data_IF_297056317239
#
_entry.id   IF_297056317239
#
_cell.length_a   1.000
_cell.length_b   1.000
_cell.length_c   1.000
_cell.angle_alpha   90.00
_cell.angle_beta   90.00
_cell.angle_gamma   90.00
#
_symmetry.space_group_name_H-M   'P 1'
#
loop_
_entity.id
_entity.type
_entity.pdbx_description
1 polymer ?
#
# COMPACT_ATOMS: atom_id res chain seq x y z
N UNK A 1 2.49 4.70 -6.44
CA UNK A 1 3.73 4.33 -5.39
C UNK A 1 4.22 3.28 -5.52
N UNK A 2 5.77 3.26 -5.31
CA UNK A 2 6.20 2.21 -4.21
C UNK A 2 7.00 2.13 -3.27
N UNK A 3 7.48 1.74 -2.12
CA UNK A 3 7.85 2.26 -1.37
C UNK A 3 8.39 0.92 -0.10
N UNK A 4 9.75 0.46 0.54
CA UNK A 4 9.63 0.05 1.45
C UNK A 4 9.50 0.47 2.95
N UNK A 5 9.04 -0.67 3.22
CA UNK A 5 9.19 0.05 4.79
C UNK A 5 9.43 -1.44 5.65
N UNK A 6 10.34 -1.38 6.85
CA UNK A 6 10.77 -2.77 7.45
C UNK A 6 10.66 -3.73 6.35
N UNK A 7 10.81 -4.65 6.96
CA UNK A 7 11.10 -6.01 5.72
C UNK A 7 9.73 -6.21 4.39
N UNK A 8 9.54 -5.49 4.09
CA UNK A 8 8.07 -5.32 2.86
C UNK A 8 8.01 -4.18 2.15
N UNK A 9 8.25 -4.96 1.07
CA UNK A 9 7.55 -3.74 -0.25
C UNK A 9 6.07 -3.66 -0.19
N UNK A 10 5.82 -2.07 -0.22
CA UNK A 10 4.65 -1.78 -0.59
C UNK A 10 3.92 -0.95 -2.15
N UNK A 11 3.25 -1.27 -2.68
CA UNK A 11 2.41 -0.85 -3.60
C UNK A 11 1.16 0.11 -2.89
N UNK A 12 1.56 1.36 -3.35
CA UNK A 12 0.44 2.25 -2.51
C UNK A 12 -0.12 3.13 -3.89
N UNK A 13 0.08 2.47 -4.81
CA UNK A 13 -0.56 2.92 -6.44
C UNK A 13 -1.65 2.85 -6.46
N UNK A 14 -2.38 4.48 -6.52
CA UNK A 14 -4.38 4.15 -6.41
C UNK A 14 -4.58 3.88 -7.73
N UNK A 15 -5.99 3.40 -7.69
CA UNK A 15 -7.16 3.32 -8.50
C UNK A 15 -7.79 4.45 -9.24
N UNK A 16 -7.05 4.96 -10.59
CA UNK A 16 -7.54 5.83 -10.94
C UNK A 16 -8.89 5.72 -12.16
N UNK A 17 -10.17 6.21 -11.27
CA UNK A 17 -11.14 5.43 -11.98
C UNK A 17 -12.33 6.65 -12.17
N UNK A 18 -13.06 7.29 -13.31
CA UNK A 18 -13.77 8.11 -13.44
C UNK A 18 -13.44 10.05 -12.79
N UNK A 19 -12.43 9.96 -13.34
CA UNK A 19 -11.86 11.44 -12.80
C UNK A 19 -11.51 11.59 -10.46
N UNK A 20 -11.60 10.21 -10.11
CA UNK A 20 -11.73 9.80 -8.62
C UNK A 20 -10.75 9.04 -8.61
N UNK A 21 -9.76 8.96 -7.65
CA UNK A 21 -8.30 8.01 -7.24
C UNK A 21 -8.56 7.34 -6.20
N UNK A 22 -8.67 5.46 -6.00
CA UNK A 22 -8.98 5.15 -5.07
C UNK A 22 -7.84 5.08 -4.36
N UNK A 23 -7.87 5.13 -2.86
CA UNK A 23 -6.94 4.38 -1.99
C UNK A 23 -6.45 3.00 -2.00
N UNK A 24 -5.32 2.44 -2.14
CA UNK A 24 -5.35 0.90 -1.92
C UNK A 24 -3.78 0.47 -1.75
N UNK A 25 -3.86 -0.17 -1.01
CA UNK A 25 -2.28 -0.67 -1.06
C UNK A 25 -2.51 -2.33 -0.71
N UNK A 26 -0.93 -2.58 -1.64
CA UNK A 26 -0.73 -3.96 -1.59
C UNK A 26 0.69 -3.96 -0.95
N UNK A 27 0.75 -4.92 -0.15
CA UNK A 27 2.02 -5.58 0.85
C UNK A 27 2.56 -6.79 0.62
N UNK A 28 4.11 -6.88 0.22
CA UNK A 28 4.63 -8.00 -0.29
C UNK A 28 5.90 -8.34 1.05
N UNK A 29 5.89 -9.26 1.04
CA UNK A 29 7.04 -10.00 1.96
C UNK A 29 8.51 -9.50 1.00
N UNK A 30 9.20 -9.48 1.85
CA UNK A 30 11.02 -9.51 0.92
C UNK A 30 11.73 -10.45 1.62
N UNK A 31 12.04 -11.13 0.21
CA UNK A 31 13.16 -12.23 0.60
C UNK A 31 14.29 -11.84 1.54
N UNK A 32 15.05 -12.86 1.74
CA UNK A 32 16.85 -12.26 2.09
C UNK A 32 17.84 -11.66 0.44
N UNK A 33 17.23 -11.53 -0.73
CA UNK A 33 18.07 -10.67 -1.60
C UNK A 33 17.22 -9.66 -1.67
N UNK A 34 16.05 -8.71 -0.62
CA UNK A 34 15.39 -7.51 -0.75
C UNK A 34 14.37 -8.04 -1.88
N UNK A 35 13.82 -8.81 -2.59
CA UNK A 35 12.63 -9.31 -4.02
C UNK A 35 11.71 -9.44 -3.21
N UNK A 36 10.31 -8.51 -3.28
CA UNK A 36 9.17 -8.75 -3.33
C UNK A 36 8.52 -10.35 -3.86
N UNK A 37 8.36 -11.10 -2.82
CA UNK A 37 8.36 -12.50 -3.25
C UNK A 37 6.63 -12.73 -2.93
N UNK A 38 6.04 -12.90 -1.85
CA UNK A 38 4.38 -12.64 -1.35
C UNK A 38 3.38 -12.02 -1.04
N UNK A 39 2.68 -11.50 -1.54
CA UNK A 39 1.47 -11.01 -1.42
C UNK A 39 1.05 -11.25 -0.05
N UNK A 40 1.02 -10.65 1.04
CA UNK A 40 1.06 -10.86 2.62
C UNK A 40 -0.50 -10.36 2.77
N UNK A 41 -0.80 -8.85 2.22
CA UNK A 41 -2.31 -8.55 2.71
C UNK A 41 -2.37 -7.25 1.28
N UNK A 42 -3.66 -7.45 1.00
CA UNK A 42 -4.07 -6.09 0.11
C UNK A 42 -5.62 -5.51 1.29
N UNK A 43 -5.73 -4.04 0.90
CA UNK A 43 -6.62 -3.57 1.42
C UNK A 43 -7.83 -3.46 0.70
N UNK A 44 -7.84 -3.91 -0.42
CA UNK A 44 -9.02 -3.07 -1.02
C UNK A 44 -8.94 -1.90 -1.89
N UNK A 45 -9.60 -1.74 -2.69
CA UNK A 45 -9.80 -0.02 -3.10
C UNK A 45 -11.12 0.20 -2.19
N UNK A 46 -10.21 1.24 -1.47
CA UNK A 46 -10.95 2.21 -0.08
C UNK A 46 -11.95 2.73 -1.00
N UNK A 47 -11.58 4.08 -0.02
CA UNK A 47 -12.35 5.51 -0.11
C UNK A 47 -11.89 6.05 -1.62
N UNK A 48 -12.62 6.62 -2.23
CA UNK A 48 -12.28 7.47 -3.55
C UNK A 48 -11.87 8.98 -2.80
N UNK A 49 -10.69 9.52 -3.65
CA UNK A 49 -10.65 10.69 -3.37
C UNK A 49 -10.79 11.86 -4.61
N UNK A 50 -10.77 12.86 -4.51
CA UNK A 50 -10.48 13.94 -5.67
C UNK A 50 -9.18 13.98 -6.17
N UNK A 51 -7.93 14.05 -5.55
CA UNK A 51 -6.74 14.03 -5.76
C UNK A 51 -5.77 12.37 -5.55
N UNK A 52 -4.84 12.57 -6.35
CA UNK A 52 -3.86 11.44 -6.57
C UNK A 52 -3.37 11.15 -4.97
N UNK A 53 -2.78 12.10 -4.74
CA UNK A 53 -1.43 12.40 -3.50
C UNK A 53 -2.53 12.06 -1.92
N UNK A 54 -3.28 12.77 -2.01
CA UNK A 54 -4.20 12.24 -0.77
C UNK A 54 -4.83 10.64 -0.94
N UNK A 55 -4.92 10.02 -2.02
CA UNK A 55 -5.40 8.07 -1.92
C UNK A 55 -4.06 7.90 -2.16
N UNK A 56 -2.78 8.71 -2.29
CA UNK A 56 -1.28 7.55 -2.02
C UNK A 56 -1.02 7.88 -1.18
N UNK A 57 -1.22 8.90 -0.18
CA UNK A 57 -0.99 8.89 1.59
C UNK A 57 -1.64 8.27 2.68
N UNK A 58 -3.46 8.23 2.03
CA UNK A 58 -4.18 7.24 2.85
C UNK A 58 -3.65 5.64 2.66
N UNK A 59 -3.41 5.30 1.77
CA UNK A 59 -2.75 4.21 1.26
C UNK A 59 -1.60 3.67 2.31
N UNK A 60 -0.34 4.53 1.88
CA UNK A 60 0.40 4.55 3.03
C UNK A 60 0.13 4.43 4.37
N UNK A 61 -0.39 5.37 4.63
CA UNK A 61 -0.56 4.91 5.85
C UNK A 61 -1.29 4.04 6.94
N UNK A 62 -2.23 3.33 5.82
CA UNK A 62 -2.69 2.15 6.23
C UNK A 62 -2.08 1.09 6.15
N UNK A 63 -1.02 0.89 5.06
CA UNK A 63 0.21 0.07 4.61
C UNK A 63 1.04 0.05 6.08
N UNK A 64 1.50 0.95 6.57
CA UNK A 64 2.36 1.10 7.51
C UNK A 64 1.54 0.54 9.40
N UNK A 65 0.16 1.21 9.53
CA UNK A 65 -0.46 0.75 10.34
C UNK A 65 -0.54 -0.67 10.68
N UNK A 66 -0.83 -1.37 9.45
CA UNK A 66 -1.30 -2.97 9.27
C UNK A 66 0.19 -3.26 9.44
N UNK A 67 1.65 -2.79 9.03
CA UNK A 67 2.61 -3.57 9.59
C UNK A 67 2.69 -3.68 10.90
N UNK A 68 3.01 -2.52 11.64
CA UNK A 68 3.06 -2.44 13.08
C UNK A 68 2.16 -2.88 13.68
N UNK A 69 1.23 -2.79 13.53
CA UNK A 69 -0.17 -4.02 14.33
C UNK A 69 0.27 -5.63 13.66
N UNK A 70 0.82 -6.30 12.70
CA UNK A 70 1.12 -7.52 12.49
C UNK A 70 2.30 -7.79 12.98
N UNK A 71 3.51 -6.86 13.44
CA UNK A 71 4.47 -6.88 14.28
C UNK A 71 4.45 -6.67 15.15
N UNK A 72 3.91 -6.47 16.57
CA UNK A 72 3.20 -5.75 17.90
C UNK A 72 3.33 -7.59 18.55
#
# INVERSE_FOLDING_TARGET
MYFDYRQFRIDATPLAYHGHYFARARIYQRDSAGQARDEVRWSGDTRAYPDELTAVEVARQWAIAWIDDYRA
#
